data_IF_798801432513
#
_entry.id   IF_798801432513
#
_cell.length_a   1.000
_cell.length_b   1.000
_cell.length_c   1.000
_cell.angle_alpha   90.00
_cell.angle_beta   90.00
_cell.angle_gamma   90.00
#
_symmetry.space_group_name_H-M   'P 1'
#
loop_
_entity.id
_entity.type
_entity.pdbx_description
1 polymer ?
#
# COMPACT_ATOMS: atom_id res chain seq x y z
N UNK A 1 11.37 5.46 -2.84
CA UNK A 1 10.88 6.76 -3.59
C UNK A 1 9.21 6.40 -3.11
N UNK A 2 8.13 7.69 -2.62
CA UNK A 2 7.23 7.46 -1.96
C UNK A 2 6.25 7.51 -3.73
N UNK A 3 5.37 6.80 -3.20
CA UNK A 3 4.06 6.89 -4.81
C UNK A 3 2.34 6.75 -3.68
N UNK A 4 1.73 7.06 -4.84
CA UNK A 4 0.36 7.55 -4.21
C UNK A 4 -0.52 6.77 -5.54
N UNK A 5 -1.36 6.00 -5.04
CA UNK A 5 -2.46 4.70 -5.53
C UNK A 5 -3.52 5.44 -5.80
N UNK A 6 -4.43 6.00 -6.16
CA UNK A 6 -5.62 6.51 -6.73
C UNK A 6 -6.61 5.52 -7.30
N UNK A 7 -6.27 4.40 -7.94
CA UNK A 7 -6.97 3.72 -8.91
C UNK A 7 -6.23 2.36 -8.93
N UNK A 8 -7.05 0.80 -9.11
CA UNK A 8 -6.47 -0.20 -9.32
C UNK A 8 -5.48 -0.51 -10.42
N UNK A 9 -5.71 0.10 -11.55
CA UNK A 9 -5.15 0.64 -13.02
C UNK A 9 -3.26 0.89 -12.74
N UNK A 10 -3.36 1.51 -11.67
CA UNK A 10 -2.38 2.39 -11.19
C UNK A 10 -0.98 1.09 -10.77
N UNK A 11 -1.55 0.03 -10.34
CA UNK A 11 -0.90 -1.24 -9.74
C UNK A 11 -0.23 -2.12 -10.81
N UNK A 12 -0.31 -1.51 -12.60
CA UNK A 12 -0.22 -2.62 -13.66
C UNK A 12 1.64 -2.63 -13.82
N UNK A 13 2.13 -1.80 -13.26
CA UNK A 13 3.84 -1.53 -13.48
C UNK A 13 4.41 -2.00 -12.52
N UNK A 14 6.22 -2.99 -12.83
CA UNK A 14 6.97 -3.17 -12.00
C UNK A 14 7.60 -1.79 -11.62
N UNK A 15 8.37 -1.44 -10.55
CA UNK A 15 8.90 -0.21 -10.44
C UNK A 15 9.85 -1.03 -8.78
N UNK A 16 10.71 -0.94 -9.23
CA UNK A 16 11.95 -1.03 -8.13
C UNK A 16 11.96 -0.31 -7.19
N UNK A 17 11.90 1.24 -7.76
CA UNK A 17 12.24 2.50 -6.69
C UNK A 17 11.26 2.50 -5.49
N UNK A 18 9.97 2.29 -5.74
CA UNK A 18 8.98 2.20 -4.75
C UNK A 18 9.47 1.51 -3.45
N UNK A 19 9.57 2.00 -2.62
CA UNK A 19 9.74 2.09 -1.31
C UNK A 19 8.89 1.76 -0.16
N UNK A 20 7.23 2.95 -0.58
CA UNK A 20 6.23 2.98 0.13
C UNK A 20 5.57 3.31 -0.46
N UNK A 21 3.96 3.13 -0.95
CA UNK A 21 2.58 3.09 -1.17
C UNK A 21 2.04 3.36 -0.32
N UNK A 22 0.95 4.34 -0.60
CA UNK A 22 -0.70 5.09 0.30
C UNK A 22 -1.35 4.83 -0.88
N UNK A 23 -2.54 4.14 -0.92
CA UNK A 23 -4.03 4.06 -1.44
C UNK A 23 -4.72 4.58 -0.92
N UNK A 24 -5.27 5.49 -2.23
CA UNK A 24 -6.46 6.08 -1.78
C UNK A 24 -7.92 5.58 -1.99
N UNK A 25 -7.78 4.16 -2.26
CA UNK A 25 -8.95 3.48 -2.46
C UNK A 25 -9.12 2.25 -1.55
N UNK A 26 -9.80 1.57 -1.43
CA UNK A 26 -9.78 0.27 -0.91
C UNK A 26 -9.78 -1.12 -1.74
N UNK A 27 -8.04 -1.38 -1.44
CA UNK A 27 -8.20 -2.73 -2.02
C UNK A 27 -8.76 -4.04 -1.51
N UNK A 28 -8.99 -4.43 -2.79
CA UNK A 28 -9.39 -6.32 -2.35
C UNK A 28 -7.76 -6.93 -2.12
N UNK A 29 -7.64 -7.98 -1.28
CA UNK A 29 -6.66 -8.91 -1.68
C UNK A 29 -5.64 -9.19 -2.48
N UNK A 30 -6.39 -9.63 -3.97
CA UNK A 30 -5.42 -9.25 -4.54
C UNK A 30 -4.97 -8.38 -5.46
N UNK A 31 -5.43 -7.06 -4.92
CA UNK A 31 -4.89 -5.71 -5.25
C UNK A 31 -3.11 -5.64 -4.42
N UNK A 32 -3.18 -6.28 -3.30
CA UNK A 32 -2.42 -6.26 -2.05
C UNK A 32 -1.09 -7.06 -2.91
N UNK A 33 -1.84 -8.23 -3.43
CA UNK A 33 -1.00 -9.60 -3.64
C UNK A 33 -0.31 -8.93 -5.23
N UNK A 34 -0.92 -8.70 -6.09
CA UNK A 34 -0.60 -7.84 -7.46
C UNK A 34 0.92 -7.08 -6.78
N UNK A 35 0.33 -5.39 -6.00
CA UNK A 35 1.48 -4.51 -5.58
C UNK A 35 2.69 -5.20 -5.15
N UNK A 36 2.50 -6.34 -3.96
CA UNK A 36 3.84 -6.59 -3.48
C UNK A 36 4.93 -7.46 -4.47
N UNK A 37 4.09 -7.81 -5.66
CA UNK A 37 4.86 -8.63 -6.58
C UNK A 37 5.35 -7.60 -7.70
N UNK A 38 4.72 -6.46 -7.64
CA UNK A 38 5.04 -5.27 -8.92
C UNK A 38 6.40 -4.07 -7.89
N UNK A 39 6.83 -4.23 -6.86
CA UNK A 39 6.68 -3.51 -5.61
C UNK A 39 7.99 -4.57 -5.02
N UNK A 40 8.56 -5.05 -5.31
CA UNK A 40 9.50 -5.75 -4.42
C UNK A 40 10.73 -5.22 -3.67
N UNK A 41 10.79 -3.89 -3.50
CA UNK A 41 11.38 -2.74 -2.27
C UNK A 41 10.64 -2.30 -2.00
N UNK A 42 8.96 -2.72 -1.75
CA UNK A 42 8.04 -1.77 -0.88
C UNK A 42 8.20 -2.22 0.60
N UNK A 43 8.00 -1.15 2.08
CA UNK A 43 8.70 -1.14 3.00
C UNK A 43 7.19 -0.47 4.00
N UNK A 44 7.12 0.36 3.18
CA UNK A 44 5.43 1.15 3.93
C UNK A 44 4.11 0.49 2.96
N UNK A 45 3.30 0.83 3.72
CA UNK A 45 1.76 0.27 3.33
C UNK A 45 0.70 1.44 3.86
N UNK A 46 0.12 2.92 3.12
CA UNK A 46 -0.57 3.11 4.05
C UNK A 46 -2.00 3.04 3.32
N UNK A 47 -3.10 2.56 3.78
CA UNK A 47 -4.46 2.43 3.72
C UNK A 47 -5.36 3.24 4.56
N UNK A 48 -6.79 3.65 4.02
CA UNK A 48 -7.30 4.26 3.94
C UNK A 48 -7.97 3.78 5.74
N UNK A 49 -8.19 4.83 6.83
CA UNK A 49 -8.63 4.07 7.89
C UNK A 49 -9.61 2.63 8.15
N UNK A 50 -10.43 2.80 7.48
CA UNK A 50 -11.88 1.90 6.78
C UNK A 50 -11.10 0.71 6.89
N UNK A 51 -10.19 0.80 5.84
CA UNK A 51 -9.75 -0.65 5.40
C UNK A 51 -9.14 -1.19 6.54
N UNK A 52 -7.87 -0.06 7.01
CA UNK A 52 -7.04 -0.72 8.24
C UNK A 52 -7.57 -1.29 8.86
N UNK A 53 -8.86 -1.23 9.49
CA UNK A 53 -9.72 -1.42 10.72
C UNK A 53 -10.20 -3.02 10.14
N UNK A 54 -10.05 -2.98 8.87
CA UNK A 54 -10.82 -4.21 8.07
C UNK A 54 -10.64 -5.28 7.30
N UNK A 55 -8.99 -5.34 7.21
CA UNK A 55 -7.80 -5.87 6.44
C UNK A 55 -7.56 -7.30 7.45
N UNK A 56 -7.82 -8.40 6.64
CA UNK A 56 -7.66 -9.66 6.87
C UNK A 56 -6.08 -10.33 7.85
N UNK A 57 -6.43 -11.24 8.67
CA UNK A 57 -5.52 -11.49 9.38
C UNK A 57 -4.28 -12.28 8.55
N UNK A 58 -4.67 -12.59 7.57
CA UNK A 58 -3.77 -13.08 6.11
C UNK A 58 -3.24 -12.25 5.95
N UNK A 59 -3.78 -11.10 5.07
CA UNK A 59 -2.69 -10.22 4.54
C UNK A 59 -1.91 -8.95 5.67
N UNK A 60 -2.52 -8.92 6.54
CA UNK A 60 -1.15 -8.35 8.01
C UNK A 60 -0.12 -9.56 8.15
N UNK A 61 -0.54 -10.99 8.01
CA UNK A 61 0.71 -11.24 8.16
C UNK A 61 1.97 -11.84 7.09
N UNK A 62 1.00 -11.49 5.43
CA UNK A 62 2.06 -11.40 4.14
C UNK A 62 2.29 -10.30 4.25
N UNK A 63 2.12 -9.00 4.69
CA UNK A 63 2.70 -7.83 4.93
C UNK A 63 4.08 -7.91 5.79
N UNK A 64 3.49 -8.50 7.16
CA UNK A 64 4.26 -8.56 8.01
C UNK A 64 5.80 -9.56 7.87
N UNK A 65 5.48 -10.59 7.20
CA UNK A 65 6.56 -11.60 6.39
C UNK A 65 7.40 -10.58 5.76
N UNK A 66 7.25 -10.03 4.51
CA UNK A 66 7.58 -9.43 3.94
C UNK A 66 7.71 -7.89 4.40
N UNK A 67 8.08 -7.74 5.60
CA UNK A 67 9.06 -6.33 6.19
C UNK A 67 8.08 -5.27 5.88
N UNK A 68 6.98 -5.64 5.86
CA UNK A 68 6.37 -3.99 5.14
C UNK A 68 5.21 -3.80 6.26
N UNK A 69 5.53 -2.69 6.69
CA UNK A 69 4.98 -1.63 7.98
C UNK A 69 3.59 -1.30 6.96
N UNK A 70 2.96 -1.63 7.79
CA UNK A 70 1.17 -1.07 7.31
C UNK A 70 1.25 -0.10 8.42
N UNK A 71 0.40 1.03 7.52
CA UNK A 71 -0.38 2.27 8.59
C UNK A 71 -1.47 2.52 8.19
N UNK A 72 -2.22 3.23 9.01
CA UNK A 72 -3.54 4.13 8.71
C UNK A 72 -2.93 5.57 8.10
N UNK A 73 -4.24 6.21 7.06
CA UNK A 73 -4.16 7.28 6.70
C UNK A 73 -5.38 7.75 5.84
N UNK A 74 -5.97 8.80 5.48
CA UNK A 74 -6.81 9.39 5.11
C UNK A 74 -6.44 9.81 3.65
N UNK A 75 -7.55 9.73 2.37
CA UNK A 75 -7.48 10.57 1.14
C UNK A 75 -6.89 11.46 0.84
N UNK A 76 -6.86 12.61 1.99
CA UNK A 76 -6.43 13.99 2.00
C UNK A 76 -4.85 13.85 2.57
N UNK A 77 -4.47 12.85 3.07
CA UNK A 77 -3.40 12.15 3.62
C UNK A 77 -2.22 12.45 2.72
N UNK A 78 -2.39 12.00 1.15
CA UNK A 78 -1.68 11.97 0.31
C UNK A 78 -0.85 12.63 -0.18
N UNK A 79 -0.57 14.13 -0.03
CA UNK A 79 0.30 15.26 0.19
C UNK A 79 1.39 15.21 0.61
N UNK A 80 0.42 14.69 2.35
CA UNK A 80 0.86 15.17 3.41
C UNK A 80 2.23 13.40 3.54
N UNK A 81 2.03 12.65 3.00
CA UNK A 81 2.59 11.18 3.05
C UNK A 81 3.51 10.92 2.42
N UNK A 82 3.86 12.42 0.84
CA UNK A 82 4.70 12.35 0.20
C UNK A 82 6.02 13.27 0.75
N UNK A 83 5.60 13.98 1.83
CA UNK A 83 6.51 15.01 2.33
C UNK A 83 7.17 14.71 3.86
N UNK A 84 6.22 13.76 4.30
CA UNK A 84 7.21 12.52 5.56
C UNK A 84 7.83 11.76 5.21
#
# INVERSE_FOLDING_TARGET
MKKVIMTREQLSFIDLEITGVHLGFRPAEQDIFTMLNNYPNLRTLQVPKAYYLTISNTTKTVLARNNIKLTEGSVRDAIQYLGD
#
